data_IF_945162474397
#
_entry.id   IF_945162474397
#
_cell.length_a   1.000
_cell.length_b   1.000
_cell.length_c   1.000
_cell.angle_alpha   90.00
_cell.angle_beta   90.00
_cell.angle_gamma   90.00
#
_symmetry.space_group_name_H-M   'P 1'
#
loop_
_entity.id
_entity.type
_entity.pdbx_description
1 polymer ?
#
# COMPACT_ATOMS: atom_id res chain seq x y z
N UNK A 1 5.05 -2.49 12.31
CA UNK A 1 5.81 -0.84 12.37
C UNK A 1 5.37 -0.73 13.36
N UNK A 2 5.50 -0.02 14.05
CA UNK A 2 5.44 0.62 15.04
C UNK A 2 6.06 2.58 14.70
N UNK A 3 4.74 3.10 15.27
CA UNK A 3 5.17 4.69 15.94
C UNK A 3 5.21 4.92 17.12
N UNK A 4 6.78 5.67 16.96
CA UNK A 4 7.19 5.94 18.18
C UNK A 4 7.74 7.56 18.10
N UNK A 5 6.82 8.52 18.84
CA UNK A 5 5.34 8.14 19.32
C UNK A 5 4.21 7.60 18.95
N UNK A 6 3.36 7.51 19.46
CA UNK A 6 2.12 7.09 19.10
C UNK A 6 1.29 8.48 18.43
N UNK A 7 0.89 7.82 17.41
CA UNK A 7 -0.07 8.66 16.32
C UNK A 7 -1.08 9.86 17.13
N UNK A 8 -0.89 11.12 16.66
CA UNK A 8 -1.71 12.08 17.16
C UNK A 8 -2.89 12.40 16.62
N UNK A 9 -4.24 12.49 16.98
CA UNK A 9 -5.26 12.81 16.14
C UNK A 9 -5.79 14.09 15.94
N UNK A 10 -6.34 14.27 14.65
CA UNK A 10 -6.90 15.89 14.38
C UNK A 10 -7.96 15.57 13.32
N UNK A 11 -9.00 16.55 13.58
CA UNK A 11 -10.00 16.84 12.67
C UNK A 11 -9.52 17.20 11.18
N UNK A 12 -10.12 16.71 9.84
CA UNK A 12 -9.63 17.09 8.72
C UNK A 12 -10.42 18.24 8.48
N UNK A 13 -10.13 19.53 8.04
CA UNK A 13 -10.29 20.45 6.97
C UNK A 13 -10.53 20.09 5.98
N UNK A 14 -9.36 20.29 5.05
CA UNK A 14 -9.49 19.74 3.91
C UNK A 14 -7.86 19.22 3.03
N UNK A 15 -7.81 18.74 2.46
CA UNK A 15 -6.56 18.36 1.24
C UNK A 15 -6.86 19.07 0.10
N UNK A 16 -5.21 19.97 0.07
CA UNK A 16 -5.05 20.43 -1.50
C UNK A 16 -3.51 20.71 -1.69
N UNK A 17 -3.54 21.18 -3.32
CA UNK A 17 -2.08 21.24 -3.52
C UNK A 17 -1.47 19.87 -3.33
N UNK A 18 -2.28 18.91 -3.52
CA UNK A 18 -1.32 17.08 -3.58
C UNK A 18 -1.25 17.11 -2.61
N UNK A 19 -0.14 17.54 -1.45
CA UNK A 19 0.71 17.05 -0.54
C UNK A 19 -0.18 18.37 0.71
N UNK A 20 -0.63 18.66 0.90
CA UNK A 20 -1.09 19.35 1.97
C UNK A 20 -2.38 19.02 2.63
N UNK A 21 -3.01 19.17 3.81
CA UNK A 21 -3.54 18.40 4.47
C UNK A 21 -4.23 20.13 5.67
N UNK A 22 -4.93 21.08 5.77
CA UNK A 22 -4.76 21.36 7.11
C UNK A 22 -6.14 20.92 8.17
N UNK A 23 -5.97 20.69 9.22
CA UNK A 23 -6.56 20.13 10.14
C UNK A 23 -6.76 20.44 11.67
N UNK A 24 -7.25 20.34 12.52
CA UNK A 24 -7.62 21.25 13.43
C UNK A 24 -7.93 19.94 14.55
N UNK A 25 -6.65 20.31 15.74
CA UNK A 25 -6.15 19.28 16.86
C UNK A 25 -7.85 19.02 17.86
N UNK A 26 -7.43 18.27 18.96
CA UNK A 26 -8.53 18.17 19.61
C UNK A 26 -8.92 19.31 20.98
N UNK A 27 -7.48 19.97 21.18
CA UNK A 27 -7.29 21.64 21.56
C UNK A 27 -7.56 22.84 20.86
N UNK A 28 -7.83 22.54 19.82
CA UNK A 28 -8.35 23.34 18.71
C UNK A 28 -7.34 24.77 18.59
N UNK A 29 -6.16 23.58 17.78
CA UNK A 29 -5.23 24.21 17.02
C UNK A 29 -5.34 23.98 15.58
N UNK A 30 -5.20 24.58 14.63
CA UNK A 30 -4.79 24.79 13.01
C UNK A 30 -3.60 24.08 12.69
N UNK A 31 -3.76 22.79 11.82
CA UNK A 31 -2.11 22.83 11.61
C UNK A 31 -2.21 22.33 10.15
N UNK A 32 -1.29 22.65 9.17
CA UNK A 32 -1.11 22.10 8.03
C UNK A 32 0.00 20.93 8.37
N UNK A 33 -0.57 19.89 7.75
CA UNK A 33 0.05 18.43 7.23
C UNK A 33 0.73 17.96 5.96
N UNK A 34 1.59 17.51 6.12
CA UNK A 34 2.17 16.92 4.55
C UNK A 34 1.68 15.70 4.86
N UNK A 35 0.83 15.53 3.62
CA UNK A 35 0.24 14.48 2.76
C UNK A 35 1.05 13.37 2.16
N UNK A 36 1.42 12.34 2.13
CA UNK A 36 2.58 11.30 1.62
C UNK A 36 1.80 10.84 0.49
N UNK A 37 1.06 11.21 0.13
CA UNK A 37 0.35 10.49 -0.98
C UNK A 37 -0.74 11.48 -1.79
N UNK A 38 -0.05 11.07 -3.37
CA UNK A 38 -0.30 11.80 -4.93
C UNK A 38 -1.49 11.56 -5.29
N UNK A 39 -2.06 10.15 -4.80
CA UNK A 39 -3.33 9.90 -5.50
C UNK A 39 -4.61 10.03 -5.38
N UNK A 40 -5.38 9.82 -6.04
CA UNK A 40 -7.16 10.45 -5.63
C UNK A 40 -7.25 10.00 -4.32
N UNK A 41 -7.06 9.07 -3.22
CA UNK A 41 -7.27 9.08 -2.19
C UNK A 41 -8.87 9.26 -2.27
N UNK A 42 -9.67 8.24 -3.06
CA UNK A 42 -11.14 8.07 -3.13
C UNK A 42 -11.53 7.89 -1.44
N UNK A 43 -12.47 8.61 -0.73
CA UNK A 43 -12.98 8.34 0.39
C UNK A 43 -11.86 7.92 1.60
N UNK A 44 -10.48 8.27 1.32
CA UNK A 44 -10.06 8.52 2.31
C UNK A 44 -9.48 9.93 2.84
N UNK A 45 -10.05 11.11 2.00
CA UNK A 45 -9.50 12.63 2.88
C UNK A 45 -10.99 13.24 2.61
N UNK A 46 -12.06 12.74 3.33
CA UNK A 46 -13.07 13.55 3.62
C UNK A 46 -13.24 14.52 4.60
N UNK A 47 -13.91 15.35 4.45
CA UNK A 47 -13.80 16.77 5.16
C UNK A 47 -14.67 16.32 6.43
N UNK A 48 -14.18 16.15 7.97
CA UNK A 48 -14.72 15.92 8.95
C UNK A 48 -14.16 14.79 9.82
N UNK A 49 -13.16 13.77 9.08
CA UNK A 49 -12.79 12.57 8.91
C UNK A 49 -11.83 12.67 10.33
N UNK A 50 -11.58 11.86 10.99
CA UNK A 50 -10.05 12.21 12.15
C UNK A 50 -9.16 11.77 10.97
N UNK A 51 -7.71 12.55 10.85
CA UNK A 51 -6.74 11.92 10.75
C UNK A 51 -5.65 11.65 11.86
N UNK A 52 -5.10 10.51 12.08
CA UNK A 52 -3.72 10.40 12.90
C UNK A 52 -2.60 10.28 12.10
N UNK A 53 -1.29 11.78 12.60
CA UNK A 53 -0.56 12.41 12.29
C UNK A 53 0.21 11.69 13.09
N UNK A 54 1.95 11.70 12.39
CA UNK A 54 3.31 11.39 13.01
C UNK A 54 3.54 12.82 13.31
N UNK A 55 4.58 13.33 13.69
CA UNK A 55 5.54 14.96 14.11
C UNK A 55 6.93 14.07 13.84
N UNK A 56 7.76 14.87 13.30
CA UNK A 56 9.25 14.65 13.02
C UNK A 56 10.05 15.75 14.01
N UNK A 57 10.98 15.37 14.62
CA UNK A 57 11.65 15.88 15.64
C UNK A 57 12.57 16.74 14.40
N UNK A 58 12.51 16.56 13.47
CA UNK A 58 13.97 17.59 12.31
C UNK A 58 13.45 18.45 12.24
N UNK A 59 13.74 19.32 13.21
CA UNK A 59 13.67 21.22 13.20
C UNK A 59 13.80 21.80 11.80
N UNK A 60 14.12 21.09 10.62
CA UNK A 60 14.63 21.81 9.30
C UNK A 60 13.20 21.61 8.25
N UNK A 61 12.57 20.97 9.08
CA UNK A 61 11.32 20.63 8.10
C UNK A 61 9.73 21.85 8.00
N UNK A 62 9.35 21.80 7.00
CA UNK A 62 8.56 23.25 6.81
C UNK A 62 7.56 22.69 7.59
N UNK A 63 6.80 21.64 6.95
CA UNK A 63 5.41 21.15 7.64
C UNK A 63 6.38 19.47 8.44
N UNK A 64 6.22 19.54 9.45
CA UNK A 64 6.81 18.54 10.72
C UNK A 64 6.02 17.25 10.98
N UNK A 65 4.74 17.61 10.54
CA UNK A 65 3.62 16.87 10.87
C UNK A 65 3.22 15.80 9.39
N UNK A 66 3.09 14.48 9.57
CA UNK A 66 2.96 13.61 8.48
C UNK A 66 1.56 13.05 8.77
N UNK A 67 0.58 13.03 7.56
CA UNK A 67 -0.88 12.86 7.83
C UNK A 67 -0.24 10.93 7.58
N UNK A 68 -0.52 9.98 8.40
CA UNK A 68 -0.35 8.73 8.69
C UNK A 68 -1.73 7.70 8.28
N UNK A 69 -2.33 8.33 8.98
CA UNK A 69 -3.83 7.41 8.53
C UNK A 69 -4.95 8.30 8.54
N UNK A 70 -6.13 7.60 8.31
CA UNK A 70 -7.58 8.51 8.18
C UNK A 70 -8.47 7.34 9.19
N UNK A 71 -9.65 7.96 10.16
CA UNK A 71 -10.54 7.25 10.60
C UNK A 71 -11.58 7.81 9.79
N UNK A 72 -12.48 7.07 9.24
CA UNK A 72 -13.38 7.54 8.57
C UNK A 72 -15.11 7.56 9.53
N UNK A 73 -15.60 8.83 9.04
CA UNK A 73 -16.74 8.70 10.32
C UNK A 73 -17.74 6.97 10.52
N UNK A 74 -17.49 6.39 10.10
CA UNK A 74 -18.09 4.68 9.99
C UNK A 74 -16.87 4.14 10.89
N UNK A 75 -16.08 4.59 11.28
CA UNK A 75 -15.15 3.73 11.88
C UNK A 75 -13.85 3.04 11.47
N UNK A 76 -13.73 3.12 10.07
CA UNK A 76 -13.14 2.32 9.19
C UNK A 76 -11.64 3.01 9.38
N UNK A 77 -10.20 2.38 9.43
CA UNK A 77 -8.75 2.78 9.89
C UNK A 77 -8.58 2.72 7.97
N UNK A 78 -7.55 3.38 7.58
CA UNK A 78 -7.20 3.75 6.65
C UNK A 78 -5.66 4.04 6.19
N UNK A 79 -4.65 3.53 6.38
CA UNK A 79 -3.26 3.88 6.11
C UNK A 79 -3.17 4.72 4.93
N UNK A 80 -3.07 6.06 4.66
CA UNK A 80 -2.82 6.87 3.50
C UNK A 80 -1.32 7.15 3.11
N UNK A 81 -0.51 6.88 3.95
CA UNK A 81 1.09 6.99 3.84
C UNK A 81 1.21 5.34 2.73
N UNK A 82 1.39 6.13 1.59
CA UNK A 82 2.05 4.89 0.91
C UNK A 82 3.41 4.52 0.66
N UNK A 83 4.19 5.08 1.73
CA UNK A 83 5.14 4.57 1.81
C UNK A 83 5.38 3.07 3.14
N UNK A 84 4.21 3.52 3.46
CA UNK A 84 4.18 2.22 4.71
C UNK A 84 3.56 0.99 3.95
N UNK A 85 3.20 1.06 3.19
CA UNK A 85 3.04 -0.59 2.10
C UNK A 85 3.84 -1.27 2.23
N UNK A 86 5.71 -0.53 1.87
CA UNK A 86 6.09 -1.36 1.43
C UNK A 86 7.40 -1.42 3.12
N UNK A 87 7.12 -0.85 4.07
CA UNK A 87 7.16 -0.98 5.41
C UNK A 87 6.78 -2.49 5.94
N UNK A 88 5.84 -2.29 6.10
CA UNK A 88 5.14 -3.50 6.61
C UNK A 88 4.93 -4.56 5.67
N UNK A 89 5.08 -4.69 4.86
CA UNK A 89 5.44 -5.73 3.33
C UNK A 89 6.83 -6.31 4.12
N UNK A 90 7.79 -5.63 4.02
CA UNK A 90 8.98 -5.62 4.62
C UNK A 90 9.22 -6.45 6.00
N UNK A 91 8.85 -5.95 6.31
CA UNK A 91 8.57 -6.75 8.15
C UNK A 91 8.16 -7.67 8.06
N UNK A 92 6.87 -7.93 7.81
CA UNK A 92 6.19 -9.34 7.45
C UNK A 92 6.85 -10.34 6.59
N UNK A 93 7.87 -10.13 5.68
CA UNK A 93 8.79 -10.95 4.76
C UNK A 93 10.40 -11.39 5.79
N UNK A 94 9.96 -10.14 6.33
CA UNK A 94 11.81 -10.77 7.08
C UNK A 94 11.61 -11.72 8.47
N UNK A 95 10.22 -11.53 8.76
CA UNK A 95 9.77 -12.41 9.90
C UNK A 95 8.97 -13.80 9.49
N UNK A 96 8.94 -13.83 8.32
CA UNK A 96 8.52 -15.13 7.83
C UNK A 96 7.28 -15.20 8.11
N UNK A 97 6.25 -14.29 7.98
CA UNK A 97 4.41 -14.28 8.54
C UNK A 97 3.85 -14.24 7.27
N UNK A 98 4.49 -14.54 6.13
CA UNK A 98 3.63 -14.47 4.75
C UNK A 98 3.97 -15.95 4.29
N UNK A 99 3.47 -17.36 5.05
CA UNK A 99 3.80 -18.57 4.46
C UNK A 99 3.83 -18.71 3.07
N UNK A 100 3.39 -17.75 1.83
CA UNK A 100 3.68 -18.18 0.65
C UNK A 100 5.05 -17.41 0.27
N UNK A 101 4.97 -16.67 0.89
CA UNK A 101 6.43 -16.17 0.53
C UNK A 101 7.52 -16.36 1.63
N UNK A 102 7.55 -17.38 2.43
CA UNK A 102 8.56 -18.20 3.70
C UNK A 102 9.63 -18.90 3.05
N UNK A 103 10.95 -18.74 3.88
CA UNK A 103 11.55 -20.20 3.49
C UNK A 103 12.72 -19.24 2.41
N UNK A 104 12.96 -18.14 1.98
CA UNK A 104 13.96 -17.34 1.46
C UNK A 104 14.91 -16.89 2.80
N UNK A 105 16.38 -16.99 1.80
CA UNK A 105 17.57 -16.37 3.00
C UNK A 105 17.71 -15.10 3.18
N UNK A 106 17.63 -14.17 1.93
CA UNK A 106 17.80 -13.13 1.49
C UNK A 106 16.65 -12.11 0.81
N UNK A 107 16.37 -11.06 1.21
CA UNK A 107 15.65 -9.98 0.72
C UNK A 107 16.30 -8.56 0.17
N UNK A 108 16.41 -8.59 -1.04
CA UNK A 108 16.33 -6.94 -1.43
C UNK A 108 15.62 -6.30 -1.72
N UNK A 109 15.43 -4.90 -1.87
CA UNK A 109 14.47 -3.99 -1.83
C UNK A 109 14.68 -2.88 -3.48
N UNK A 110 14.18 -2.52 -3.88
CA UNK A 110 14.31 -1.67 -4.74
C UNK A 110 14.98 -2.09 -6.15
N UNK A 111 15.22 -3.27 -6.39
CA UNK A 111 15.91 -3.78 -7.05
C UNK A 111 15.52 -3.69 -8.64
N UNK A 112 16.54 -3.15 -9.67
CA UNK A 112 16.57 -2.96 -11.61
C UNK A 112 15.89 -4.21 -11.61
N UNK A 113 15.17 -4.70 -12.64
CA UNK A 113 14.93 -5.51 -13.28
C UNK A 113 14.00 -5.18 -14.30
N UNK A 114 14.15 -6.07 -15.64
CA UNK A 114 12.95 -5.75 -16.89
C UNK A 114 13.60 -4.91 -17.94
N UNK A 115 13.16 -4.39 -18.90
CA UNK A 115 13.73 -4.03 -20.27
C UNK A 115 12.98 -2.18 -19.88
N UNK A 116 12.12 -1.93 -19.18
CA UNK A 116 11.91 -0.75 -19.11
C UNK A 116 11.83 -0.41 -18.10
N UNK A 117 13.12 -0.98 -17.08
CA UNK A 117 14.01 0.17 -16.84
C UNK A 117 13.03 0.22 -14.87
N UNK A 118 12.09 -0.68 -14.56
CA UNK A 118 11.52 -0.77 -13.35
C UNK A 118 12.79 -1.23 -12.65
N UNK A 119 12.22 -0.81 -11.23
CA UNK A 119 12.49 -1.69 -9.41
C UNK A 119 11.07 -2.29 -8.87
N UNK A 120 11.74 -3.63 -8.93
CA UNK A 120 11.10 -4.28 -7.88
C UNK A 120 11.13 -4.03 -6.49
N UNK A 121 9.52 -4.04 -5.86
CA UNK A 121 9.44 -3.29 -4.38
C UNK A 121 10.85 -4.77 -3.79
N UNK A 122 10.38 -5.63 -3.72
CA UNK A 122 11.35 -6.99 -2.90
C UNK A 122 11.72 -7.63 -4.20
N UNK A 123 12.84 -8.32 -3.76
CA UNK A 123 13.51 -9.39 -4.21
C UNK A 123 13.87 -10.85 -3.54
N UNK A 124 13.56 -11.66 -3.21
CA UNK A 124 13.46 -12.78 -2.42
C UNK A 124 14.91 -13.87 -3.20
N UNK A 125 15.83 -14.79 -2.49
CA UNK A 125 16.33 -15.32 -3.02
C UNK A 125 16.70 -16.37 -2.02
N UNK A 126 17.15 -17.75 -2.21
CA UNK A 126 17.88 -18.90 -1.39
C UNK A 126 18.56 -19.73 -2.53
N UNK A 127 19.57 -20.27 -1.54
CA UNK A 127 20.19 -21.53 -2.29
C UNK A 127 19.26 -22.38 -3.30
N UNK A 128 18.28 -23.10 -2.92
CA UNK A 128 17.37 -23.92 -3.42
C UNK A 128 16.09 -23.67 -4.01
N UNK A 129 16.33 -21.86 -4.41
CA UNK A 129 15.23 -22.18 -5.08
C UNK A 129 15.07 -20.77 -5.72
N UNK A 130 14.36 -20.81 -7.12
CA UNK A 130 14.68 -19.48 -8.19
C UNK A 130 14.33 -18.76 -7.23
N UNK A 131 14.99 -17.12 -7.91
CA UNK A 131 14.41 -15.69 -7.16
C UNK A 131 12.71 -15.85 -7.22
N UNK A 132 12.45 -14.78 -6.26
CA UNK A 132 10.93 -14.09 -6.04
C UNK A 132 10.88 -12.79 -6.23
N UNK A 133 10.37 -11.98 -7.70
CA UNK A 133 9.84 -10.78 -7.08
C UNK A 133 8.86 -10.57 -7.17
N UNK A 134 8.69 -9.38 -5.75
CA UNK A 134 7.48 -9.35 -5.21
C UNK A 134 7.31 -7.60 -5.26
N UNK A 135 6.22 -7.51 -6.34
CA UNK A 135 5.29 -5.89 -6.56
C UNK A 135 4.14 -6.04 -5.76
N UNK A 136 4.50 -4.16 -4.71
CA UNK A 136 3.64 -4.34 -3.34
C UNK A 136 2.81 -3.44 -4.39
N UNK A 137 1.59 -3.28 -3.85
CA UNK A 137 0.24 -2.57 -4.43
C UNK A 137 -0.25 -1.98 -2.96
N UNK A 138 -0.40 -0.88 -2.37
CA UNK A 138 -1.58 -0.49 -1.06
C UNK A 138 -3.12 -0.37 -1.66
N UNK A 139 -3.75 -1.07 -1.09
CA UNK A 139 -5.20 -1.45 -1.26
C UNK A 139 -5.96 -0.47 -0.44
N UNK A 140 -6.44 0.83 -0.69
CA UNK A 140 -7.40 1.80 0.38
C UNK A 140 -8.84 2.38 -0.43
N UNK A 141 -9.04 1.90 -1.57
CA UNK A 141 -10.28 2.07 -2.52
C UNK A 141 -11.32 1.43 -1.92
N UNK A 142 -12.01 1.65 -1.74
CA UNK A 142 -12.98 0.63 -1.24
C UNK A 142 -14.84 0.75 -1.50
N UNK A 143 -15.69 0.17 -2.13
CA UNK A 143 -17.06 0.32 -1.86
C UNK A 143 -17.48 -0.93 -0.84
N UNK A 144 -17.76 -0.37 -0.38
CA UNK A 144 -19.06 -1.88 1.06
C UNK A 144 -17.73 -2.04 1.79
N UNK A 145 -17.83 -3.50 1.42
CA UNK A 145 -16.71 -4.69 2.16
C UNK A 145 -15.65 -4.67 1.08
N UNK A 146 -16.00 -4.33 -0.04
CA UNK A 146 -14.78 -4.66 -1.75
C UNK A 146 -13.83 -3.78 -1.48
N UNK A 147 -12.37 -4.14 -1.40
CA UNK A 147 -11.15 -3.58 -2.23
C UNK A 147 -11.01 -3.29 -3.68
N UNK A 148 -10.54 -2.17 -4.16
CA UNK A 148 -10.28 -2.51 -5.27
C UNK A 148 -8.98 -0.96 -5.80
N UNK A 149 -8.09 -2.04 -6.62
CA UNK A 149 -7.29 -1.11 -6.87
C UNK A 149 -6.97 -1.51 -8.53
N UNK A 150 -6.58 -0.23 -9.62
CA UNK A 150 -6.08 0.80 -9.10
C UNK A 150 -7.27 2.44 -8.56
N UNK A 151 -7.06 3.55 -7.80
CA UNK A 151 -7.46 4.61 -7.91
C UNK A 151 -7.62 5.31 -9.02
N UNK A 152 -6.90 4.72 -9.90
CA UNK A 152 -7.03 5.98 -10.80
C UNK A 152 -6.07 5.18 -11.93
N UNK A 153 -6.58 5.65 -13.18
CA UNK A 153 -5.97 4.82 -14.69
C UNK A 153 -4.33 5.06 -14.26
N UNK A 154 -3.55 3.61 -14.38
CA UNK A 154 -2.38 3.46 -14.22
C UNK A 154 -1.42 2.76 -15.58
N UNK A 155 -0.79 3.61 -15.93
CA UNK A 155 0.06 3.16 -17.49
C UNK A 155 1.22 2.63 -16.78
N UNK A 156 1.85 3.17 -15.50
CA UNK A 156 2.66 2.05 -14.62
C UNK A 156 2.69 1.01 -14.39
N UNK A 157 1.58 1.25 -13.89
CA UNK A 157 0.82 -0.11 -13.01
C UNK A 157 0.33 -1.51 -13.98
N UNK A 158 -0.02 -0.61 -15.26
CA UNK A 158 0.28 -2.03 -16.66
C UNK A 158 1.12 -2.11 -16.82
N UNK A 159 2.64 -1.46 -16.78
CA UNK A 159 3.85 -1.68 -17.07
C UNK A 159 4.49 -2.82 -15.96
N UNK A 160 4.52 -2.90 -14.66
CA UNK A 160 4.71 -3.62 -13.95
C UNK A 160 4.23 -5.23 -14.37
N UNK A 161 2.78 -4.83 -14.49
CA UNK A 161 2.24 -6.37 -14.70
C UNK A 161 2.93 -6.76 -15.86
N UNK A 162 3.13 -6.19 -17.49
CA UNK A 162 4.11 -6.73 -18.06
C UNK A 162 5.75 -7.50 -17.93
N UNK A 163 6.16 -6.32 -16.77
CA UNK A 163 7.30 -7.09 -16.47
C UNK A 163 7.66 -8.33 -15.28
N UNK A 164 6.41 -8.46 -14.62
CA UNK A 164 6.14 -9.58 -13.70
C UNK A 164 5.79 -10.52 -14.66
N UNK A 165 5.13 -10.61 -15.78
CA UNK A 165 4.69 -11.52 -17.07
C UNK A 165 6.33 -12.09 -17.20
N UNK A 166 7.02 -11.16 -17.62
CA UNK A 166 8.42 -11.84 -18.17
C UNK A 166 9.25 -11.96 -17.40
N UNK A 167 9.16 -11.95 -15.96
CA UNK A 167 9.87 -12.70 -14.70
C UNK A 167 9.45 -14.00 -14.96
N UNK A 168 8.44 -14.18 -14.96
CA UNK A 168 7.93 -16.25 -14.83
C UNK A 168 8.06 -16.62 -16.40
N UNK A 169 8.21 -15.70 -17.34
CA UNK A 169 8.45 -16.29 -18.76
C UNK A 169 9.88 -16.40 -18.77
N UNK A 170 10.94 -15.90 -18.09
CA UNK A 170 12.45 -16.28 -17.89
C UNK A 170 12.38 -17.52 -16.98
N UNK A 171 11.41 -17.92 -16.21
CA UNK A 171 11.58 -18.79 -15.02
C UNK A 171 11.95 -18.74 -13.72
N UNK A 172 12.10 -16.95 -13.43
CA UNK A 172 11.63 -16.67 -11.79
C UNK A 172 10.18 -16.91 -11.51
N UNK A 173 9.88 -16.89 -10.33
CA UNK A 173 8.41 -16.45 -9.65
C UNK A 173 8.21 -14.93 -9.37
N UNK A 174 6.78 -14.98 -10.25
CA UNK A 174 6.88 -13.37 -10.16
C UNK A 174 5.62 -13.24 -8.76
N UNK A 175 5.37 -12.30 -8.44
CA UNK A 175 3.93 -12.18 -7.09
C UNK A 175 3.44 -10.56 -7.50
N UNK A 176 2.27 -10.16 -7.55
CA UNK A 176 1.73 -9.06 -7.23
C UNK A 176 1.01 -9.60 -5.60
N UNK A 177 1.57 -8.20 -4.16
CA UNK A 177 1.23 -7.83 -3.79
C UNK A 177 0.42 -6.79 -3.12
N UNK A 178 -1.32 -7.30 -3.03
CA UNK A 178 -1.68 -6.29 -2.78
C UNK A 178 -1.75 -6.21 -1.03
N UNK A 179 -1.17 -5.27 -0.70
CA UNK A 179 -0.97 -5.01 0.88
C UNK A 179 -2.64 -4.21 0.89
N UNK A 180 -3.31 -4.26 1.94
CA UNK A 180 -4.71 -4.16 2.28
C UNK A 180 -4.75 -2.98 3.69
N UNK A 181 -4.53 -2.16 2.92
CA UNK A 181 -4.28 -0.88 4.18
C UNK A 181 -5.60 -0.75 4.73
N UNK A 182 -6.68 -0.63 4.53
CA UNK A 182 -8.17 -0.41 4.62
C UNK A 182 -8.90 -1.24 5.83
N UNK A 183 -9.00 -0.93 6.94
CA UNK A 183 -9.55 -2.32 8.13
C UNK A 183 -11.08 -2.72 7.69
N UNK A 184 -12.40 -2.12 6.93
CA UNK A 184 -13.06 -2.35 6.63
C UNK A 184 -13.15 -3.44 5.09
N UNK A 185 -11.67 -3.12 4.34
CA UNK A 185 -12.00 -4.18 3.22
C UNK A 185 -12.10 -5.89 3.77
N UNK A 186 -12.76 -6.60 3.22
CA UNK A 186 -12.95 -8.42 3.39
C UNK A 186 -12.59 -9.27 2.18
N UNK A 187 -12.14 -8.39 0.64
CA UNK A 187 -11.98 -8.93 -0.59
C UNK A 187 -11.32 -7.78 -1.54
N UNK A 188 -10.34 -8.16 -2.10
CA UNK A 188 -9.76 -7.51 -3.14
C UNK A 188 -10.26 -7.96 -4.81
N UNK A 189 -10.22 -6.90 -5.64
CA UNK A 189 -10.45 -7.12 -6.99
C UNK A 189 -9.68 -5.83 -8.14
N UNK A 190 -9.47 -6.10 -9.04
CA UNK A 190 -8.99 -4.76 -9.55
C UNK A 190 -10.19 -4.27 -10.03
N UNK A 191 -10.45 -2.63 -10.06
CA UNK A 191 -11.09 -1.89 -10.36
C UNK A 191 -11.19 -1.26 -11.55
N UNK A 192 -11.96 -2.72 -12.42
CA UNK A 192 -12.35 -2.81 -13.92
C UNK A 192 -12.95 -1.15 -13.95
N UNK A 193 -13.92 -0.73 -13.29
CA UNK A 193 -14.59 0.72 -13.50
C UNK A 193 -13.42 2.12 -13.81
N UNK A 194 -12.34 2.07 -13.15
CA UNK A 194 -11.47 2.67 -13.12
C UNK A 194 -10.33 2.34 -14.41
N UNK A 195 -10.00 1.00 -14.37
CA UNK A 195 -8.93 1.11 -15.22
C UNK A 195 -9.05 -0.66 -15.89
N UNK A 196 -9.79 -0.50 -16.68
CA UNK A 196 -10.33 -1.73 -17.72
C UNK A 196 -8.70 -2.16 -18.02
N UNK A 197 -8.06 -1.32 -18.33
CA UNK A 197 -6.56 -2.22 -19.32
C UNK A 197 -5.81 -2.69 -18.18
N UNK A 198 -6.04 -1.95 -17.35
CA UNK A 198 -5.04 -2.79 -15.51
C UNK A 198 -5.78 -4.27 -15.60
N UNK A 199 -6.89 -4.08 -15.08
CA UNK A 199 -8.03 -5.33 -14.80
C UNK A 199 -7.58 -6.38 -15.91
N UNK A 200 -7.76 -6.26 -17.40
CA UNK A 200 -7.19 -7.12 -18.10
C UNK A 200 -5.87 -7.80 -17.95
N UNK A 201 -5.10 -7.11 -17.89
CA UNK A 201 -3.70 -7.37 -17.71
C UNK A 201 -3.24 -8.02 -16.44
N UNK A 202 -3.75 -7.61 -15.27
CA UNK A 202 -4.09 -8.55 -14.34
C UNK A 202 -4.39 -9.92 -14.34
N UNK A 203 -5.59 -10.09 -15.08
CA UNK A 203 -6.08 -11.49 -15.05
C UNK A 203 -5.50 -11.93 -16.29
N UNK A 204 -4.56 -11.41 -17.58
CA UNK A 204 -3.41 -12.03 -17.80
C UNK A 204 -2.22 -12.88 -17.36
N UNK A 205 -1.51 -11.50 -16.46
CA UNK A 205 -0.65 -12.09 -16.15
C UNK A 205 -0.89 -13.37 -14.92
N UNK A 206 -1.93 -13.67 -14.42
CA UNK A 206 -2.20 -14.69 -13.69
C UNK A 206 -2.59 -15.75 -14.21
N UNK A 207 -3.20 -15.57 -15.55
CA UNK A 207 -2.58 -17.00 -16.22
C UNK A 207 -1.90 -17.30 -16.69
N UNK A 208 -0.56 -16.25 -16.46
CA UNK A 208 0.68 -16.48 -17.14
C UNK A 208 1.97 -17.46 -16.16
N UNK A 209 0.95 -17.06 -14.63
CA UNK A 209 1.72 -17.96 -13.72
C UNK A 209 2.36 -16.51 -12.58
N UNK A 210 1.66 -15.44 -12.74
CA UNK A 210 2.24 -14.65 -11.25
C UNK A 210 0.81 -14.80 -10.70
N UNK A 211 1.78 -14.73 -9.12
CA UNK A 211 0.85 -14.95 -8.02
C UNK A 211 0.47 -13.81 -8.00
N UNK A 212 -1.16 -14.14 -7.32
CA UNK A 212 -2.05 -12.47 -6.89
C UNK A 212 -2.49 -12.39 -5.35
N UNK A 213 -1.65 -12.06 -4.74
CA UNK A 213 -2.37 -12.30 -3.34
C UNK A 213 -2.46 -11.10 -2.39
N UNK A 214 -3.48 -11.02 -1.49
CA UNK A 214 -3.94 -9.90 -0.86
C UNK A 214 -3.60 -10.50 0.37
N UNK A 215 -3.28 -9.34 1.38
CA UNK A 215 -3.12 -9.13 2.73
C UNK A 215 -3.57 -8.25 3.64
N UNK A 216 -4.35 -8.25 4.43
CA UNK A 216 -4.83 -7.46 5.58
C UNK A 216 -3.97 -6.69 6.28
N UNK A 217 -3.90 -5.44 6.77
CA UNK A 217 -3.10 -4.85 8.18
C UNK A 217 -4.34 -4.88 9.21
N UNK A 218 -3.27 -4.94 10.26
CA UNK A 218 -4.03 -4.61 11.41
C UNK A 218 -3.45 -2.95 11.55
N UNK A 219 -4.62 -1.80 11.71
CA UNK A 219 -3.70 -0.53 12.04
C UNK A 219 -4.24 0.37 13.42
N UNK A 220 -3.47 0.80 13.74
CA UNK A 220 -3.88 1.58 14.91
C UNK A 220 -2.80 2.77 15.17
N UNK A 221 -3.46 3.51 15.86
CA UNK A 221 -2.53 4.71 16.20
C UNK A 221 -1.13 4.36 16.70
N UNK A 222 -0.78 3.19 17.05
CA UNK A 222 0.37 2.93 17.32
C UNK A 222 1.07 1.96 16.73
N UNK A 223 0.68 1.00 15.55
CA UNK A 223 1.22 -0.14 15.06
C UNK A 223 0.37 0.10 13.21
N UNK A 224 1.44 -0.44 12.51
CA UNK A 224 1.02 -1.14 11.49
C UNK A 224 1.33 -2.44 11.12
N UNK A 225 0.66 -3.45 10.88
CA UNK A 225 1.34 -5.14 10.80
C UNK A 225 0.00 -6.06 9.80
N UNK A 226 1.05 -6.44 9.17
CA UNK A 226 0.39 -7.30 7.97
C UNK A 226 -0.34 -8.94 9.32
N UNK A 227 -1.62 -9.22 8.59
CA UNK A 227 -1.88 -10.01 9.52
C UNK A 227 -3.18 -11.30 9.14
N UNK A 228 -3.34 -10.80 8.24
CA UNK A 228 -4.55 -12.27 7.49
C UNK A 228 -4.40 -12.48 5.87
N UNK A 229 -4.55 -13.40 5.35
CA UNK A 229 -4.63 -13.05 3.54
C UNK A 229 -6.00 -12.92 3.30
N UNK A 230 -6.70 -12.13 2.64
CA UNK A 230 -7.68 -11.73 1.67
C UNK A 230 -8.06 -12.52 0.35
N UNK A 231 -9.67 -12.74 -0.02
CA UNK A 231 -9.71 -13.54 -1.46
C UNK A 231 -9.10 -12.55 -2.50
N UNK A 232 -8.69 -12.46 -3.58
CA UNK A 232 -8.65 -11.92 -4.57
C UNK A 232 -9.76 -12.77 -5.84
N UNK A 233 -10.49 -11.55 -6.42
CA UNK A 233 -11.91 -12.06 -7.43
C UNK A 233 -10.64 -10.98 -8.71
N UNK A 234 -10.81 -11.78 -9.58
CA UNK A 234 -9.84 -11.26 -11.02
C UNK A 234 -10.94 -11.80 -11.95
#
# INVERSE_FOLDING_TARGET
MEFTPALQPARLIQRYKRFLADVVTPQGETLTLHCPNTGAMTGCATPGDTVWYSTSSVATRKYPHTWELTQTRDGALICVNTLRANTVVKEALQAQRLPALAGYESLKSEVKYGAERSRIDFMLQASDKVNCYIEVKSVTLSEQDSGYFPDAVTARGQKHLRELMSVVEQGDRAVLLFAVLHSAITQVAPARHIDERYAELLSEAQRKGVEVLAWKASLSASEITLTSPLPVRL
#
